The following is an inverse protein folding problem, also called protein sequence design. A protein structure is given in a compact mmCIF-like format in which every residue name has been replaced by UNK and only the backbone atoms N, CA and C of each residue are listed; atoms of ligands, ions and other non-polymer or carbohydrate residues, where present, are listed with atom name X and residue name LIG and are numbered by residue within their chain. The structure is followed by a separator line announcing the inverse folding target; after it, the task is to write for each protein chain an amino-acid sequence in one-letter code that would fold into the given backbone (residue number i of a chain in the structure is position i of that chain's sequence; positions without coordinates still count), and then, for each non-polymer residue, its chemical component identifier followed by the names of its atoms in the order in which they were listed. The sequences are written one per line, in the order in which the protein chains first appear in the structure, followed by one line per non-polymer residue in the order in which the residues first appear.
data_IF_854211052971
#
_entry.id   IF_854211052971
#
_cell.length_a   1.000
_cell.length_b   1.000
_cell.length_c   1.000
_cell.angle_alpha   90.00
_cell.angle_beta   90.00
_cell.angle_gamma   90.00
#
_symmetry.space_group_name_H-M   'P 1'
#
loop_
_entity.id
_entity.type
_entity.pdbx_description
1 polymer ?
#
# COMPACT_ATOMS: atom_id res chain seq x y z
N UNK A 1 -8.86 13.16 10.68
CA UNK A 1 -10.04 11.91 10.81
C UNK A 1 -9.14 10.66 11.67
N UNK A 2 -9.55 10.37 12.70
CA UNK A 2 -8.89 9.02 13.39
C UNK A 2 -9.64 7.78 13.87
N UNK A 3 -9.42 6.73 13.37
CA UNK A 3 -10.42 5.95 13.35
C UNK A 3 -9.56 4.56 13.83
N UNK A 4 -9.99 3.84 14.80
CA UNK A 4 -9.43 2.62 15.84
C UNK A 4 -10.08 2.02 16.03
N UNK A 5 -9.92 0.43 15.57
CA UNK A 5 -10.17 -0.86 16.11
C UNK A 5 -12.03 -1.14 15.89
N UNK A 6 -12.08 -0.66 14.48
CA UNK A 6 -13.31 -1.25 14.15
C UNK A 6 -13.32 -2.35 13.53
N UNK A 7 -14.22 -2.67 13.39
CA UNK A 7 -14.72 -4.53 12.78
C UNK A 7 -15.99 -4.03 11.47
N UNK A 8 -15.77 -4.72 10.60
CA UNK A 8 -17.27 -4.38 9.43
C UNK A 8 -16.37 -4.00 8.45
N UNK A 9 -17.35 -2.50 7.87
CA UNK A 9 -16.93 -1.70 6.77
C UNK A 9 -16.78 -0.12 7.55
N UNK A 10 -15.78 0.59 7.07
CA UNK A 10 -15.34 1.14 7.41
C UNK A 10 -15.01 2.32 6.15
N UNK A 11 -15.86 3.46 5.71
CA UNK A 11 -15.83 4.43 4.75
C UNK A 11 -15.59 5.56 5.52
N UNK A 12 -13.92 6.14 4.77
CA UNK A 12 -13.80 8.10 5.27
C UNK A 12 -13.63 8.43 3.94
N UNK A 13 -14.30 10.11 3.98
CA UNK A 13 -14.13 10.85 3.66
C UNK A 13 -14.28 12.31 3.49
N UNK A 14 -12.64 12.76 3.20
CA UNK A 14 -11.90 13.85 3.30
C UNK A 14 -11.16 14.80 2.46
N UNK A 15 -11.51 15.75 2.30
CA UNK A 15 -10.86 16.87 1.34
C UNK A 15 -9.73 17.10 1.32
N UNK A 16 -9.29 18.46 2.92
CA UNK A 16 -8.25 18.63 3.47
C UNK A 16 -7.83 18.61 4.67
N UNK A 17 -7.89 17.24 4.62
CA UNK A 17 -7.64 16.29 6.21
C UNK A 17 -6.75 15.43 6.37
N UNK A 18 -5.94 15.07 7.55
CA UNK A 18 -5.47 14.32 7.72
C UNK A 18 -6.22 12.37 7.86
N UNK A 19 -5.88 11.13 7.70
CA UNK A 19 -6.60 10.45 7.56
C UNK A 19 -5.84 9.61 8.49
N UNK A 20 -6.22 8.77 9.89
CA UNK A 20 -5.35 7.91 10.37
C UNK A 20 -6.36 6.74 10.82
N UNK A 21 -5.96 5.60 9.97
CA UNK A 21 -6.66 4.35 10.46
C UNK A 21 -6.28 3.13 10.63
N UNK A 22 -6.12 2.67 12.18
CA UNK A 22 -5.44 1.88 12.80
C UNK A 22 -6.29 0.60 13.09
N UNK A 23 -5.75 -0.69 13.22
CA UNK A 23 -6.67 -1.38 13.63
C UNK A 23 -7.97 -2.15 13.08
N UNK A 24 -8.46 -2.07 11.96
CA UNK A 24 -9.59 -2.28 11.60
C UNK A 24 -9.60 -3.35 10.97
N UNK A 25 -11.05 -4.26 10.54
CA UNK A 25 -11.11 -5.52 10.62
C UNK A 25 -12.19 -5.65 9.51
N UNK A 26 -11.88 -5.91 8.16
CA UNK A 26 -13.05 -6.16 7.12
C UNK A 26 -12.55 -4.74 6.24
N UNK A 27 -13.90 -4.05 5.12
CA UNK A 27 -13.83 -3.58 4.38
C UNK A 27 -13.17 -2.11 4.50
N UNK A 28 -12.25 -1.61 4.16
CA UNK A 28 -11.61 -0.14 3.96
C UNK A 28 -11.76 0.56 2.90
N UNK A 29 -12.25 1.71 2.80
CA UNK A 29 -12.86 2.96 2.02
C UNK A 29 -12.00 4.21 2.44
N UNK A 30 -11.10 4.89 1.79
CA UNK A 30 -10.80 6.01 1.68
C UNK A 30 -10.87 7.01 0.76
N UNK A 31 -11.58 7.99 0.06
CA UNK A 31 -11.93 9.07 -0.67
C UNK A 31 -10.63 9.77 -0.08
N UNK A 32 -10.11 10.93 -0.84
CA UNK A 32 -9.59 11.98 -0.23
C UNK A 32 -9.11 13.05 -1.53
N UNK A 33 -8.85 14.37 -1.17
CA UNK A 33 -8.72 15.34 -1.97
C UNK A 33 -7.02 15.65 -1.58
N UNK A 34 -6.57 16.27 -0.99
CA UNK A 34 -5.15 16.71 -0.06
C UNK A 34 -5.61 16.00 1.54
N UNK A 35 -4.16 15.68 2.12
CA UNK A 35 -3.82 15.22 3.03
C UNK A 35 -3.44 14.01 3.55
N UNK A 36 -2.70 13.39 4.12
CA UNK A 36 -1.49 12.39 4.57
C UNK A 36 -2.39 11.59 5.04
N UNK A 37 -2.75 10.28 4.39
CA UNK A 37 -3.13 9.28 4.83
C UNK A 37 -2.39 7.87 4.72
N UNK A 38 -3.09 7.49 6.59
CA UNK A 38 -1.98 6.36 7.40
C UNK A 38 -2.92 5.55 7.84
N UNK A 39 -2.38 4.45 7.17
CA UNK A 39 -3.71 3.21 7.51
C UNK A 39 -2.09 1.64 7.86
N UNK A 40 -2.67 1.35 9.08
CA UNK A 40 -1.53 0.76 9.59
C UNK A 40 -2.76 -0.33 10.42
N UNK A 41 -2.39 -1.81 10.63
CA UNK A 41 -3.21 -3.25 10.90
C UNK A 41 -4.53 -3.12 10.22
N UNK A 42 -4.62 -2.81 9.20
CA UNK A 42 -5.96 -2.85 8.13
C UNK A 42 -5.92 -4.92 7.93
N UNK A 43 -7.02 -5.53 8.35
CA UNK A 43 -7.49 -7.10 7.90
C UNK A 43 -8.30 -7.03 6.97
N UNK A 44 -8.34 -7.18 6.03
CA UNK A 44 -9.94 -7.26 4.78
C UNK A 44 -9.17 -6.57 3.52
N UNK A 45 -10.17 -6.02 2.89
CA UNK A 45 -9.86 -5.28 1.68
C UNK A 45 -9.67 -3.90 1.76
N UNK A 46 -9.06 -3.66 1.03
CA UNK A 46 -8.37 -2.04 1.30
C UNK A 46 -8.63 -1.28 -0.56
N UNK A 47 -9.44 -0.49 0.21
CA UNK A 47 -9.77 0.84 -1.71
C UNK A 47 -9.66 2.24 -1.13
N UNK A 48 -8.28 2.72 -1.60
CA UNK A 48 -8.07 4.20 -1.69
C UNK A 48 -8.26 4.97 -2.98
N UNK A 49 -8.50 5.92 -2.65
CA UNK A 49 -8.54 6.86 -4.06
C UNK A 49 -8.69 8.10 -3.60
N UNK A 50 -6.79 9.23 -3.99
CA UNK A 50 -6.57 10.24 -3.57
C UNK A 50 -6.14 10.84 -4.69
N UNK A 51 -6.81 12.39 -4.62
CA UNK A 51 -6.28 13.29 -5.62
C UNK A 51 -4.72 13.26 -5.19
N UNK A 52 -4.35 14.03 -3.78
CA UNK A 52 -2.65 14.30 -3.52
C UNK A 52 -2.83 14.17 -2.11
N UNK A 53 -1.71 13.91 -1.56
CA UNK A 53 -1.23 13.42 -0.85
C UNK A 53 -0.24 12.65 -0.53
N UNK A 54 0.02 12.07 0.73
CA UNK A 54 0.80 10.90 0.95
C UNK A 54 0.22 9.94 1.38
N UNK A 55 0.17 8.77 0.92
CA UNK A 55 -0.04 7.36 1.30
C UNK A 55 0.50 6.40 1.76
N UNK A 56 0.54 6.35 3.43
CA UNK A 56 1.09 4.89 3.91
C UNK A 56 0.60 3.91 4.17
N UNK A 57 1.23 2.76 3.63
CA UNK A 57 -0.22 0.81 4.59
C UNK A 57 1.72 1.03 5.17
N UNK A 58 1.12 0.68 6.28
CA UNK A 58 1.76 -0.60 6.76
C UNK A 58 1.03 -1.67 7.26
N UNK A 59 1.50 -2.89 7.54
CA UNK A 59 1.36 -4.28 7.24
C UNK A 59 0.92 -4.43 9.15
N UNK A 60 -0.25 -5.72 8.94
CA UNK A 60 -0.93 -5.55 10.72
C UNK A 60 0.41 -6.12 11.79
N UNK A 61 0.31 -5.72 12.79
CA UNK A 61 1.99 -6.33 13.48
C UNK A 61 1.88 -7.47 14.18
N UNK A 62 0.33 -8.51 13.91
CA UNK A 62 0.41 -9.92 14.44
C UNK A 62 0.97 -10.56 13.09
N UNK A 63 0.38 -10.39 11.65
CA UNK A 63 0.72 -11.02 10.78
C UNK A 63 2.03 -10.48 9.85
N UNK A 64 2.68 -9.44 9.68
CA UNK A 64 3.54 -8.82 8.81
C UNK A 64 2.40 -8.35 7.53
N UNK A 65 1.21 -8.73 7.29
CA UNK A 65 0.86 -8.36 5.82
C UNK A 65 0.33 -7.55 5.92
N UNK A 66 0.43 -7.06 4.51
CA UNK A 66 -0.50 -5.65 3.96
C UNK A 66 -2.04 -6.30 3.78
N UNK A 67 -2.95 -5.14 3.57
CA UNK A 67 -3.79 -5.92 3.29
C UNK A 67 -3.98 -6.41 1.82
N UNK A 68 -4.95 -6.99 1.10
CA UNK A 68 -4.90 -6.70 -0.26
C UNK A 68 -6.50 -5.98 -0.71
N UNK A 69 -6.17 -5.39 -1.88
CA UNK A 69 -7.13 -4.10 -2.80
C UNK A 69 -5.70 -3.59 -3.39
N UNK A 70 -6.88 -2.16 -3.59
CA UNK A 70 -6.60 -1.30 -3.90
C UNK A 70 -5.98 0.51 -3.49
N UNK A 71 -4.83 0.99 -4.12
CA UNK A 71 -4.90 2.37 -3.57
C UNK A 71 -4.40 2.74 -5.12
N UNK A 72 -4.94 4.20 -5.34
CA UNK A 72 -4.98 4.99 -6.37
C UNK A 72 -4.49 6.53 -6.04
N UNK A 73 -3.67 7.06 -6.52
CA UNK A 73 -3.45 8.57 -6.71
C UNK A 73 -3.20 9.50 -7.51
N UNK A 74 -3.49 10.44 -7.90
CA UNK A 74 -3.12 10.98 -8.91
C UNK A 74 -1.74 11.82 -8.75
N UNK A 75 -1.18 11.90 -7.53
CA UNK A 75 -0.33 12.21 -6.95
C UNK A 75 0.19 12.44 -5.28
N UNK A 76 1.27 12.69 -4.97
CA UNK A 76 1.59 12.13 -3.61
C UNK A 76 2.60 11.05 -4.11
N UNK A 77 3.71 10.81 -2.61
CA UNK A 77 4.20 9.77 -2.25
C UNK A 77 3.00 8.36 -1.60
N UNK A 78 3.38 7.22 -2.22
CA UNK A 78 2.80 6.19 -1.04
C UNK A 78 3.96 5.42 -0.95
N UNK A 79 3.91 4.97 0.10
CA UNK A 79 4.93 4.05 0.73
C UNK A 79 4.11 3.42 1.28
N UNK A 80 4.41 1.63 1.41
CA UNK A 80 4.14 0.33 1.53
C UNK A 80 5.22 -0.39 1.45
N UNK A 81 5.09 -1.07 3.08
CA UNK A 81 6.13 -1.90 4.11
C UNK A 81 5.01 -3.37 4.55
N UNK A 82 5.74 -4.06 3.97
CA UNK A 82 5.02 -5.80 4.67
C UNK A 82 5.45 -6.76 3.15
N UNK A 83 4.91 -7.72 4.18
CA UNK A 83 4.40 -8.72 2.59
C UNK A 83 3.29 -8.71 2.76
N UNK A 84 2.79 -9.69 1.72
CA UNK A 84 1.25 -9.95 1.23
C UNK A 84 0.77 -11.59 1.88
N UNK A 85 -0.29 -11.49 1.93
CA UNK A 85 -1.00 -13.24 2.44
C UNK A 85 -1.04 -14.23 0.83
N UNK A 86 -0.94 -15.52 1.13
CA UNK A 86 -0.93 -16.06 0.04
C UNK A 86 -2.32 -15.74 -0.90
N UNK A 87 -1.79 -15.44 -1.94
CA UNK A 87 -3.24 -15.68 -2.90
C UNK A 87 -3.62 -14.27 -2.95
N UNK A 88 -3.29 -13.32 -1.89
CA UNK A 88 -4.16 -11.99 -2.29
C UNK A 88 -3.22 -10.89 -3.21
N UNK A 89 -3.75 -9.94 -3.51
CA UNK A 89 -3.36 -9.00 -4.60
C UNK A 89 -3.76 -7.53 -3.98
N UNK A 90 -2.47 -6.95 -3.92
CA UNK A 90 -2.54 -5.46 -4.05
C UNK A 90 -2.55 -4.61 -5.32
N UNK A 91 -3.09 -3.77 -5.41
CA UNK A 91 -2.75 -3.00 -6.79
C UNK A 91 -2.57 -1.40 -6.51
N UNK A 92 -1.51 -0.68 -7.20
CA UNK A 92 -1.15 0.62 -6.41
C UNK A 92 -0.62 0.91 -7.56
N UNK A 93 -1.76 2.03 -8.33
CA UNK A 93 -1.46 3.20 -9.44
C UNK A 93 -1.51 4.13 -9.28
N UNK A 94 -0.51 5.53 -9.60
CA UNK A 94 -0.28 7.09 -9.74
C UNK A 94 -0.14 7.04 -11.26
N UNK A 95 -0.55 8.62 -10.58
CA UNK A 95 -0.42 9.55 -12.11
C UNK A 95 1.02 10.21 -12.20
N UNK A 96 1.47 11.33 -11.06
CA UNK A 96 2.68 11.89 -10.85
C UNK A 96 3.22 11.33 -9.52
N UNK A 97 2.80 10.50 -8.65
CA UNK A 97 2.98 9.76 -7.56
C UNK A 97 4.24 8.94 -7.41
N UNK A 98 5.32 9.56 -6.12
CA UNK A 98 6.54 8.40 -6.45
C UNK A 98 6.18 7.47 -5.37
N UNK A 99 6.40 5.73 -5.65
CA UNK A 99 5.77 4.74 -4.91
C UNK A 99 7.11 4.44 -4.82
N UNK A 100 6.85 4.17 -2.93
CA UNK A 100 8.11 2.86 -2.20
C UNK A 100 7.89 1.89 -1.43
N UNK A 101 7.99 0.68 -2.42
CA UNK A 101 7.80 -0.53 -1.86
C UNK A 101 9.09 -1.00 -0.83
N UNK A 102 8.62 -1.32 0.05
CA UNK A 102 9.51 -2.18 1.14
C UNK A 102 9.25 -3.28 1.72
N UNK A 103 9.75 -4.27 0.98
CA UNK A 103 9.64 -5.84 0.76
C UNK A 103 10.64 -6.46 2.15
N UNK A 104 10.32 -6.92 3.25
CA UNK A 104 10.70 -7.58 4.18
C UNK A 104 11.41 -8.75 3.75
N UNK A 105 12.94 -9.37 4.45
CA UNK A 105 13.21 -10.89 4.34
C UNK A 105 12.63 -11.85 3.93
N UNK A 106 12.77 -12.82 2.92
CA UNK A 106 12.09 -14.39 3.85
C UNK A 106 11.04 -14.70 3.14
N UNK A 107 10.26 -13.31 2.75
CA UNK A 107 9.02 -14.19 1.92
C UNK A 107 8.65 -13.06 1.04
N UNK A 108 9.54 -12.61 0.15
CA UNK A 108 8.71 -11.27 -0.69
C UNK A 108 7.42 -11.51 -1.69
N UNK A 109 7.03 -10.78 -2.05
CA UNK A 109 5.81 -10.64 -2.97
C UNK A 109 6.09 -10.92 -4.37
N UNK A 110 5.51 -11.59 -5.17
CA UNK A 110 5.99 -11.23 -6.87
C UNK A 110 5.41 -10.00 -6.91
N UNK A 111 6.41 -9.12 -7.29
CA UNK A 111 6.40 -7.34 -7.80
C UNK A 111 6.08 -7.44 -9.19
N UNK A 112 4.98 -7.18 -10.02
CA UNK A 112 4.80 -6.58 -11.06
C UNK A 112 4.56 -5.66 -10.94
N UNK A 113 5.64 -4.67 -12.17
CA UNK A 113 5.90 -3.04 -12.14
C UNK A 113 6.23 -2.46 -13.06
N UNK A 114 5.35 -1.19 -13.25
CA UNK A 114 5.28 -0.28 -14.75
C UNK A 114 5.72 1.00 -14.76
N UNK A 115 6.37 1.76 -15.06
CA UNK A 115 6.14 3.15 -14.67
C UNK A 115 7.85 3.53 -15.22
N UNK A 116 8.48 4.71 -15.75
CA UNK A 116 9.77 5.84 -16.60
C UNK A 116 10.83 5.03 -15.90
N UNK A 117 11.03 5.36 -14.49
CA UNK A 117 11.99 5.11 -13.58
C UNK A 117 11.61 3.56 -12.82
N UNK A 118 12.26 2.41 -13.53
CA UNK A 118 12.26 1.28 -12.79
C UNK A 118 13.18 0.57 -12.05
N UNK A 119 13.36 0.56 -10.51
CA UNK A 119 14.41 -0.03 -10.20
C UNK A 119 13.95 -1.49 -8.93
N UNK A 120 14.32 -2.83 -10.00
CA UNK A 120 13.56 -4.11 -8.95
C UNK A 120 14.76 -4.39 -8.58
N UNK A 121 15.15 -5.05 -7.33
CA UNK A 121 16.11 -6.24 -6.64
C UNK A 121 15.31 -7.38 -7.72
N UNK A 122 16.72 -8.21 -7.94
CA UNK A 122 16.42 -9.10 -8.49
C UNK A 122 15.84 -10.74 -7.72
N UNK A 123 15.94 -10.19 -6.47
CA UNK A 123 15.21 -11.24 -5.50
C UNK A 123 13.63 -11.36 -5.29
N UNK A 124 13.09 -10.22 -6.11
CA UNK A 124 11.67 -9.85 -6.19
C UNK A 124 11.04 -10.37 -7.98
N UNK A 125 12.50 -10.98 -8.68
CA UNK A 125 11.78 -11.48 -9.95
C UNK A 125 11.64 -13.31 -9.84
N UNK A 126 10.13 -13.26 -9.76
CA UNK A 126 10.29 -14.96 -9.98
C UNK A 126 9.07 -15.06 -9.39
N UNK A 127 8.68 -16.62 -9.06
CA UNK A 127 7.54 -17.16 -7.96
C UNK A 127 8.27 -16.91 -7.07
N UNK A 128 7.07 -16.56 -5.66
CA UNK A 128 6.93 -16.46 -4.47
C UNK A 128 5.72 -17.16 -4.14
N UNK A 129 6.04 -18.00 -2.74
CA UNK A 129 4.75 -18.15 -2.05
C UNK A 129 3.47 -16.98 -1.54
N UNK A 130 4.29 -15.98 -1.25
CA UNK A 130 3.68 -14.20 -1.34
C UNK A 130 2.45 -13.83 -1.98
N UNK A 131 1.46 -13.25 -1.99
CA UNK A 131 0.76 -12.35 -2.71
C UNK A 131 1.65 -11.65 -3.55
N UNK A 132 0.82 -10.94 -4.34
CA UNK A 132 1.26 -10.11 -5.72
C UNK A 132 1.08 -8.72 -5.28
N UNK A 133 1.83 -7.97 -5.73
CA UNK A 133 2.12 -6.69 -5.76
C UNK A 133 1.90 -6.11 -7.10
N UNK A 134 0.99 -5.40 -7.42
CA UNK A 134 0.82 -4.16 -8.73
C UNK A 134 1.26 -3.17 -8.84
N UNK A 135 2.25 -2.46 -8.91
CA UNK A 135 2.67 -1.20 -9.46
C UNK A 135 3.06 -0.26 -9.79
N UNK A 136 2.18 0.44 -10.77
CA UNK A 136 2.18 1.32 -11.41
C UNK A 136 2.10 2.88 -11.27
N UNK A 137 3.34 3.84 -12.01
CA UNK A 137 3.62 5.30 -12.17
C UNK A 137 3.64 5.63 -13.29
N UNK A 138 2.88 6.78 -14.02
CA UNK A 138 3.21 7.31 -15.40
C UNK A 138 4.29 8.08 -15.24
N UNK A 139 4.28 9.08 -14.33
CA UNK A 139 5.57 10.08 -14.50
C UNK A 139 6.54 9.95 -13.58
N UNK A 140 6.16 9.33 -11.67
CA UNK A 140 6.43 9.44 -11.24
C UNK A 140 7.36 8.35 -10.74
N UNK A 141 8.34 7.96 -9.68
CA UNK A 141 9.55 7.51 -9.67
C UNK A 141 9.24 5.96 -8.89
N UNK A 142 9.31 5.17 -9.27
CA UNK A 142 9.31 3.71 -8.16
C UNK A 142 10.32 2.62 -8.29
N UNK A 143 10.15 3.15 -6.98
CA UNK A 143 11.72 2.48 -5.89
C UNK A 143 10.81 0.87 -5.22
N UNK A 144 11.84 0.34 -5.31
CA UNK A 144 11.43 -1.14 -4.33
C UNK A 144 12.54 -1.52 -3.85
N UNK A 145 13.08 -1.63 -2.73
CA UNK A 145 14.00 -2.39 -1.82
C UNK A 145 13.34 -2.92 -0.75
N UNK A 146 14.05 -4.17 -1.05
CA UNK A 146 14.24 -5.47 0.12
C UNK A 146 14.84 -4.78 1.56
N UNK A 147 14.02 -4.49 2.62
CA UNK A 147 14.74 -4.54 3.91
C UNK A 147 15.71 -5.44 4.44
N UNK A 148 17.07 -5.41 4.65
CA UNK A 148 17.98 -6.08 5.24
C UNK A 148 16.85 -6.70 7.03
N UNK A 149 17.48 -7.78 6.84
CA UNK A 149 16.73 -8.48 7.99
C UNK A 149 18.05 -8.13 9.34
N UNK A 150 17.54 -7.45 10.61
CA UNK A 150 18.31 -7.16 11.75
C UNK A 150 18.02 -8.51 12.35
#
# INVERSE_FOLDING_TARGET
VVVRDVTGSTTVEAINAAVDIGGAAGAVRVRGGSGPVVLAAISGALDVTMVSGSVTVAPQATSGHLPGGRVETVGGMVTLSGTLAPGSTLQVDTHDGAILLQVPPGAPPLVRASGVELSLPAALRGRTTSGTVEVRTFSGELNVRVLDGT
#
